data_IF_884780663857
#
_entry.id   IF_884780663857
#
_cell.length_a   1.000
_cell.length_b   1.000
_cell.length_c   1.000
_cell.angle_alpha   90.00
_cell.angle_beta   90.00
_cell.angle_gamma   90.00
#
_symmetry.space_group_name_H-M   'P 1'
#
loop_
_entity.id
_entity.type
_entity.pdbx_description
1 polymer ?
#
# COMPACT_ATOMS: atom_id res chain seq x y z
N UNK A 1 -6.85 -5.36 30.60
CA UNK A 1 -6.73 -4.24 29.69
C UNK A 1 -6.06 -3.30 29.87
N UNK A 2 -4.80 -3.38 28.85
CA UNK A 2 -3.65 -2.15 29.25
C UNK A 2 -3.91 -0.89 28.70
N UNK A 3 -4.87 -0.07 29.40
CA UNK A 3 -5.28 1.26 28.39
C UNK A 3 -4.37 2.34 28.36
N UNK A 4 -2.72 1.96 28.76
CA UNK A 4 -1.69 3.36 28.74
C UNK A 4 -1.56 3.49 27.56
N UNK A 5 -1.59 3.26 26.42
CA UNK A 5 -1.26 3.27 25.55
C UNK A 5 -2.23 3.41 24.21
N UNK A 6 -3.25 4.88 23.83
CA UNK A 6 -3.95 5.15 23.16
C UNK A 6 -3.59 4.42 21.37
N UNK A 7 -2.55 4.32 21.04
CA UNK A 7 -1.96 3.89 19.84
C UNK A 7 -2.66 2.48 19.81
N UNK A 8 -2.26 1.59 20.46
CA UNK A 8 -2.37 0.34 20.48
C UNK A 8 -4.02 -0.21 20.27
N UNK A 9 -4.84 0.72 21.40
CA UNK A 9 -6.08 0.56 21.20
C UNK A 9 -7.00 1.12 19.74
N UNK A 10 -6.09 2.37 18.79
CA UNK A 10 -6.57 2.77 17.50
C UNK A 10 -6.24 1.33 16.59
N UNK A 11 -4.93 1.11 17.24
CA UNK A 11 -4.25 -0.38 16.23
C UNK A 11 -5.48 -1.83 16.80
N UNK A 12 -5.67 -1.96 17.64
CA UNK A 12 -6.88 -2.71 17.32
C UNK A 12 -8.52 -2.44 17.31
N UNK A 13 -8.44 -1.51 17.21
CA UNK A 13 -10.16 -1.30 16.69
C UNK A 13 -9.96 -1.06 15.35
N UNK A 14 -8.93 -0.85 14.35
CA UNK A 14 -8.78 -0.81 12.96
C UNK A 14 -8.61 -1.97 12.57
N UNK A 15 -8.31 -3.20 13.47
CA UNK A 15 -8.17 -4.50 12.96
C UNK A 15 -9.32 -5.54 13.53
N UNK A 16 -10.23 -4.97 14.21
CA UNK A 16 -11.14 -5.41 14.86
C UNK A 16 -12.11 -5.10 13.37
N UNK A 17 -12.11 -3.78 12.91
CA UNK A 17 -13.36 -3.29 11.89
C UNK A 17 -12.92 -3.81 10.27
N UNK A 18 -11.53 -4.03 10.32
CA UNK A 18 -11.21 -4.77 8.91
C UNK A 18 -11.81 -6.13 8.91
N UNK A 19 -11.45 -7.03 10.35
CA UNK A 19 -12.25 -8.18 9.99
C UNK A 19 -13.15 -8.50 10.25
N UNK A 20 -14.17 -7.61 10.73
CA UNK A 20 -15.92 -7.92 10.13
C UNK A 20 -16.30 -7.36 9.07
N UNK A 21 -15.29 -6.55 8.56
CA UNK A 21 -15.78 -6.07 7.18
C UNK A 21 -15.36 -7.20 6.07
N UNK A 22 -14.65 -8.21 6.68
CA UNK A 22 -14.03 -8.79 5.58
C UNK A 22 -14.79 -10.26 5.81
N UNK A 23 -15.51 -10.38 7.02
CA UNK A 23 -16.80 -11.05 7.17
C UNK A 23 -17.64 -10.87 6.29
N UNK A 24 -18.39 -9.67 6.73
CA UNK A 24 -19.53 -9.12 5.62
C UNK A 24 -19.05 -9.60 4.46
N UNK A 25 -18.19 -8.88 3.85
CA UNK A 25 -17.24 -9.33 1.92
C UNK A 25 -17.51 -10.76 1.54
N UNK A 26 -17.51 -11.41 2.77
CA UNK A 26 -17.56 -12.83 2.28
C UNK A 26 -19.27 -13.45 2.37
N UNK A 27 -19.95 -12.62 2.64
CA UNK A 27 -21.34 -13.32 3.49
C UNK A 27 -22.43 -12.18 2.69
N UNK A 28 -22.39 -10.91 2.03
CA UNK A 28 -22.60 -10.25 1.17
C UNK A 28 -22.70 -10.30 -0.55
N UNK A 29 -20.98 -10.26 -0.85
CA UNK A 29 -21.15 -10.28 -2.06
C UNK A 29 -20.83 -11.68 -3.10
N UNK A 30 -22.10 -11.37 -4.03
CA UNK A 30 -22.42 -12.87 -5.01
C UNK A 30 -21.03 -13.36 -5.39
N UNK A 31 -21.29 -14.72 -5.89
CA UNK A 31 -19.83 -15.58 -6.33
C UNK A 31 -19.21 -14.64 -7.60
N UNK A 32 -18.10 -14.62 -7.37
CA UNK A 32 -17.18 -14.01 -8.61
C UNK A 32 -16.99 -15.01 -9.60
N UNK A 33 -16.68 -14.53 -11.15
CA UNK A 33 -16.59 -15.97 -12.08
C UNK A 33 -15.28 -16.71 -11.85
N UNK A 34 -14.63 -16.63 -10.60
CA UNK A 34 -13.46 -17.28 -10.41
C UNK A 34 -14.20 -18.46 -9.22
N UNK A 35 -14.20 -19.33 -9.94
CA UNK A 35 -14.69 -20.28 -8.55
C UNK A 35 -13.45 -21.49 -8.29
N UNK A 36 -12.07 -21.15 -8.28
CA UNK A 36 -10.78 -21.95 -8.26
C UNK A 36 -9.97 -21.34 -7.25
N UNK A 37 -9.23 -21.39 -6.52
CA UNK A 37 -9.21 -22.24 -5.21
C UNK A 37 -10.43 -22.73 -4.58
N UNK A 38 -11.17 -21.57 -4.00
CA UNK A 38 -12.10 -21.47 -3.13
C UNK A 38 -13.05 -20.45 -3.30
N UNK A 39 -13.87 -20.26 -3.35
CA UNK A 39 -14.84 -18.53 -3.73
C UNK A 39 -15.02 -18.24 -2.16
N UNK A 40 -14.55 -18.13 -1.43
CA UNK A 40 -14.47 -17.46 -0.06
C UNK A 40 -13.27 -16.75 -0.01
N UNK A 41 -12.35 -16.95 -0.92
CA UNK A 41 -10.95 -16.21 -0.90
C UNK A 41 -10.83 -15.30 -1.66
N UNK A 42 -11.41 -15.73 -2.72
CA UNK A 42 -11.68 -14.30 -4.24
C UNK A 42 -12.45 -13.26 -3.43
N UNK A 43 -14.26 -13.59 -2.88
CA UNK A 43 -14.75 -12.50 -1.81
C UNK A 43 -13.94 -11.82 -0.68
N UNK A 44 -12.86 -12.21 -0.08
CA UNK A 44 -11.87 -11.91 0.84
C UNK A 44 -10.97 -10.66 -0.05
N UNK A 45 -10.54 -11.20 -1.00
CA UNK A 45 -9.39 -10.48 -1.98
C UNK A 45 -10.38 -9.62 -2.43
N UNK A 46 -11.84 -9.41 -3.38
CA UNK A 46 -12.85 -8.06 -3.23
C UNK A 46 -12.72 -7.42 -2.29
N UNK A 47 -13.03 -8.22 -0.86
CA UNK A 47 -13.36 -7.17 0.49
C UNK A 47 -12.19 -6.53 0.16
N UNK A 48 -11.02 -6.88 0.32
CA UNK A 48 -9.52 -6.28 0.62
C UNK A 48 -9.17 -5.33 -0.27
N UNK A 49 -10.08 -5.28 -1.60
CA UNK A 49 -9.69 -4.54 -2.74
C UNK A 49 -10.27 -3.10 -2.66
N UNK A 50 -11.67 -3.24 -1.97
CA UNK A 50 -12.53 -2.02 -1.54
C UNK A 50 -12.30 -1.60 -0.55
N UNK A 51 -11.82 -2.09 0.81
CA UNK A 51 -10.57 -1.57 1.49
C UNK A 51 -9.67 -0.49 1.73
N UNK A 52 -8.59 -1.42 0.10
CA UNK A 52 -7.94 -0.94 0.04
C UNK A 52 -8.12 0.64 -1.20
N UNK A 53 -9.23 0.52 -1.75
CA UNK A 53 -9.63 1.55 -2.42
C UNK A 53 -10.13 2.91 -1.67
N UNK A 54 -11.06 2.02 -0.53
CA UNK A 54 -11.46 3.56 0.44
C UNK A 54 -10.60 4.15 1.27
N UNK A 55 -8.96 3.57 1.49
CA UNK A 55 -8.16 3.98 2.12
C UNK A 55 -7.47 4.79 1.04
N UNK A 56 -7.27 4.24 0.07
CA UNK A 56 -6.47 5.33 -1.28
C UNK A 56 -7.44 7.18 -1.10
N UNK A 57 -8.67 6.81 -1.44
CA UNK A 57 -9.56 7.90 -1.31
C UNK A 57 -9.66 8.72 -0.28
N UNK A 58 -9.20 8.05 1.02
CA UNK A 58 -9.13 9.10 2.08
C UNK A 58 -7.69 9.63 1.60
N UNK A 59 -6.64 8.67 1.56
CA UNK A 59 -5.27 9.17 1.36
C UNK A 59 -5.39 10.35 0.58
N UNK A 60 -5.96 10.79 -0.53
CA UNK A 60 -6.39 11.63 -1.02
C UNK A 60 -6.25 12.71 -0.72
N UNK A 61 -7.03 13.05 0.37
CA UNK A 61 -7.37 14.16 0.79
C UNK A 61 -6.62 14.49 1.89
N UNK A 62 -5.37 14.01 2.35
CA UNK A 62 -5.14 14.34 3.38
C UNK A 62 -3.68 15.33 2.24
N UNK A 63 -2.99 16.06 3.20
CA UNK A 63 -1.76 16.75 2.93
C UNK A 63 -0.77 15.85 3.24
N UNK A 64 0.37 16.17 2.44
CA UNK A 64 1.89 15.22 2.12
C UNK A 64 2.29 15.29 3.74
N UNK A 65 2.59 16.26 4.20
CA UNK A 65 2.91 16.26 5.63
C UNK A 65 1.70 14.99 6.24
N UNK A 66 0.81 14.97 6.39
CA UNK A 66 -0.15 14.25 6.94
C UNK A 66 0.17 12.70 6.67
N UNK A 67 0.14 12.18 5.22
CA UNK A 67 0.41 10.77 4.64
C UNK A 67 1.66 11.06 5.00
N UNK A 68 2.57 11.07 5.19
CA UNK A 68 3.94 10.66 5.83
C UNK A 68 3.68 10.32 7.19
N UNK A 69 3.36 11.27 7.79
CA UNK A 69 2.97 11.05 9.50
C UNK A 69 1.96 9.22 9.39
N UNK A 70 0.86 9.03 8.76
CA UNK A 70 0.02 8.14 8.65
C UNK A 70 1.08 6.92 8.39
N UNK A 71 1.71 7.05 6.73
CA UNK A 71 2.59 6.54 6.55
C UNK A 71 3.64 5.61 7.92
N UNK A 72 4.26 6.44 8.76
CA UNK A 72 5.22 6.04 9.11
C UNK A 72 4.72 5.58 10.96
N UNK A 73 3.36 5.65 10.50
CA UNK A 73 2.28 4.99 11.96
C UNK A 73 2.22 3.63 11.40
N UNK A 74 1.99 3.36 10.37
CA UNK A 74 1.61 2.10 9.77
C UNK A 74 3.23 1.36 9.32
N UNK A 75 3.95 1.97 8.77
CA UNK A 75 5.38 0.88 9.35
C UNK A 75 6.21 2.11 9.44
N UNK A 76 7.25 2.06 10.88
CA UNK A 76 8.08 2.80 11.40
C UNK A 76 9.34 2.69 10.67
N UNK A 77 9.45 1.77 10.53
CA UNK A 77 11.01 0.85 9.49
C UNK A 77 11.31 2.14 8.10
N UNK A 78 9.84 2.86 7.52
CA UNK A 78 10.11 4.09 6.41
C UNK A 78 10.66 5.21 7.08
N UNK A 79 11.08 5.35 8.36
CA UNK A 79 11.36 6.05 8.65
C UNK A 79 13.30 6.56 7.88
N UNK A 80 13.77 5.50 8.11
CA UNK A 80 15.01 4.97 8.04
C UNK A 80 15.29 4.26 6.42
N UNK A 81 14.29 4.38 5.77
CA UNK A 81 14.40 4.02 4.45
C UNK A 81 15.43 4.71 3.55
N UNK A 82 16.28 4.48 2.84
CA UNK A 82 16.60 5.31 2.09
C UNK A 82 15.73 5.46 0.03
N UNK A 83 14.77 6.39 0.34
CA UNK A 83 13.87 6.11 -1.33
C UNK A 83 14.63 6.03 -2.24
N UNK A 84 14.33 5.39 -3.27
CA UNK A 84 14.68 5.08 -4.34
C UNK A 84 14.75 6.25 -5.40
N UNK A 85 14.02 7.34 -4.74
CA UNK A 85 14.01 8.85 -5.37
C UNK A 85 15.24 9.76 -5.43
N UNK A 86 16.02 8.70 -3.83
CA UNK A 86 16.89 9.72 -3.10
C UNK A 86 18.39 9.00 -4.05
N UNK A 87 18.05 7.26 -4.83
CA UNK A 87 19.58 7.34 -5.13
C UNK A 87 19.20 7.32 -6.52
N UNK A 88 18.25 6.65 -7.41
CA UNK A 88 17.91 7.13 -8.45
C UNK A 88 17.49 8.63 -8.80
N UNK A 89 18.00 9.36 -10.19
CA UNK A 89 17.94 10.55 -10.39
C UNK A 89 16.32 10.58 -11.45
N UNK A 90 15.42 10.21 -11.17
CA UNK A 90 13.89 10.32 -11.93
C UNK A 90 13.58 12.12 -12.26
N UNK A 91 13.94 12.36 -13.97
CA UNK A 91 14.08 13.95 -13.86
C UNK A 91 14.43 14.47 -13.94
N UNK A 92 15.91 14.10 -13.75
CA UNK A 92 16.79 15.14 -13.95
C UNK A 92 17.41 15.98 -15.21
N UNK A 93 17.71 17.21 -15.34
CA UNK A 93 18.30 17.47 -16.51
C UNK A 93 19.08 16.51 -17.19
N UNK A 94 18.64 16.00 -18.38
CA UNK A 94 19.08 14.95 -19.21
C UNK A 94 19.93 14.80 -20.77
N UNK A 95 20.04 16.43 -20.75
CA UNK A 95 20.90 17.49 -22.04
C UNK A 95 22.01 16.67 -22.10
N UNK A 96 22.92 15.92 -21.06
CA UNK A 96 24.07 15.41 -21.51
C UNK A 96 24.05 14.00 -21.31
N UNK A 97 24.20 13.32 -22.36
CA UNK A 97 24.22 11.96 -22.76
C UNK A 97 25.75 11.38 -22.56
N UNK A 98 25.85 11.33 -21.52
CA UNK A 98 27.00 9.91 -21.03
C UNK A 98 26.47 8.42 -20.96
N UNK A 99 27.68 7.28 -21.22
CA UNK A 99 27.29 5.92 -21.11
C UNK A 99 26.74 5.49 -19.67
N UNK A 100 27.14 6.46 -18.94
CA UNK A 100 27.41 6.40 -17.53
C UNK A 100 26.27 6.53 -17.07
N UNK A 101 25.39 7.76 -17.59
CA UNK A 101 23.82 7.64 -17.38
C UNK A 101 22.88 7.12 -17.65
N UNK A 102 23.23 6.40 -18.99
CA UNK A 102 22.26 5.75 -19.69
C UNK A 102 22.35 4.21 -19.01
N UNK A 103 23.61 3.75 -18.75
CA UNK A 103 23.27 2.75 -17.63
C UNK A 103 22.64 2.71 -15.92
N UNK A 104 23.04 4.25 -15.58
CA UNK A 104 22.37 4.02 -14.12
C UNK A 104 20.86 4.73 -14.52
N UNK A 105 20.12 4.38 -15.79
CA UNK A 105 18.71 4.73 -16.14
C UNK A 105 17.99 3.30 -16.30
N UNK A 106 19.07 2.03 -16.63
CA UNK A 106 18.46 0.78 -16.96
C UNK A 106 18.11 0.16 -15.79
N UNK A 107 16.80 0.23 -15.61
CA UNK A 107 16.28 0.05 -14.19
C UNK A 107 16.14 -1.68 -14.37
N UNK A 108 16.27 -2.56 -13.28
CA UNK A 108 15.16 -4.12 -13.53
C UNK A 108 13.97 -4.03 -13.39
N UNK A 109 13.15 -2.81 -14.06
CA UNK A 109 12.13 -3.01 -14.06
C UNK A 109 11.89 -3.49 -15.45
N UNK A 110 12.70 -2.88 -16.51
CA UNK A 110 12.47 -3.53 -18.07
C UNK A 110 12.95 -4.78 -18.05
N UNK A 111 13.79 -5.64 -17.28
CA UNK A 111 13.98 -7.10 -17.48
C UNK A 111 12.52 -7.97 -16.57
N UNK A 112 12.08 -7.52 -15.51
CA UNK A 112 10.80 -7.74 -14.96
C UNK A 112 9.48 -7.46 -15.52
N UNK A 113 9.16 -6.84 -16.69
CA UNK A 113 8.17 -6.41 -17.29
C UNK A 113 7.76 -7.38 -18.57
N UNK A 114 8.33 -8.66 -18.28
CA UNK A 114 8.45 -10.09 -19.47
C UNK A 114 7.22 -11.00 -18.48
#
# INVERSE_FOLDING_TARGET
>A
RDDSVPEDNIWRGILSVIFFFLIISVLAFPNGPFTRPHPAIWRMVFGLSVLYFLFLVFVLFLNFEQVKAVMYWLDPNLRYATREADIMEYAVNCHVITWERILSHFDIFAFGHF
#
